data_IF_802802860852
#
_entry.id   IF_802802860852
#
_cell.length_a   1.000
_cell.length_b   1.000
_cell.length_c   1.000
_cell.angle_alpha   90.00
_cell.angle_beta   90.00
_cell.angle_gamma   90.00
#
_symmetry.space_group_name_H-M   'P 1'
#
loop_
_entity.id
_entity.type
_entity.pdbx_description
1 polymer ?
#
# COMPACT_ATOMS: atom_id res chain seq x y z
N UNK A 1 -6.67 -9.77 8.20
CA UNK A 1 -7.23 -10.74 7.41
C UNK A 1 -6.15 -11.45 6.63
N UNK A 2 -6.49 -12.14 6.28
CA UNK A 2 -5.65 -13.08 4.89
C UNK A 2 -5.94 -12.32 3.50
N UNK A 3 -5.11 -11.79 2.59
CA UNK A 3 -4.94 -11.17 1.43
C UNK A 3 -5.37 -12.29 0.42
N UNK A 4 -5.80 -13.52 0.22
CA UNK A 4 -5.84 -14.46 -0.48
C UNK A 4 -7.41 -14.31 0.05
N UNK A 5 -8.16 -14.60 0.99
CA UNK A 5 -9.33 -14.51 1.44
C UNK A 5 -10.65 -13.86 1.22
N UNK A 6 -9.73 -12.50 1.61
CA UNK A 6 -10.72 -10.99 1.70
C UNK A 6 -9.50 -10.04 0.89
N UNK A 7 -9.90 -9.39 -0.10
CA UNK A 7 -8.97 -7.69 -0.17
C UNK A 7 -10.02 -6.72 0.22
N UNK A 8 -9.03 -5.31 0.41
CA UNK A 8 -9.68 -4.64 1.49
C UNK A 8 -10.10 -3.39 0.19
N UNK A 9 -11.34 -2.84 0.90
CA UNK A 9 -12.06 -1.89 -0.20
C UNK A 9 -10.75 -1.43 -0.79
N UNK A 10 -11.54 -0.79 -2.27
CA UNK A 10 -11.19 0.54 -3.03
C UNK A 10 -10.72 1.43 -2.25
N UNK A 11 -9.55 2.00 -2.61
CA UNK A 11 -8.69 3.09 -1.67
C UNK A 11 -8.37 2.98 -0.30
N UNK A 12 -8.74 1.83 0.30
CA UNK A 12 -8.76 1.61 1.69
C UNK A 12 -7.34 2.09 2.41
N UNK A 13 -6.67 3.01 3.09
CA UNK A 13 -5.60 2.90 4.41
C UNK A 13 -5.82 0.98 5.05
N UNK A 14 -4.52 0.20 4.57
CA UNK A 14 -4.37 -0.21 5.80
C UNK A 14 -3.06 -0.63 6.66
N UNK A 15 -2.88 -1.25 7.16
CA UNK A 15 -1.15 -2.09 7.76
C UNK A 15 -1.45 -3.50 6.91
N UNK A 16 -0.13 -3.51 5.63
CA UNK A 16 0.02 -4.67 5.52
C UNK A 16 1.08 -5.49 5.63
N UNK A 17 0.86 -6.60 6.30
CA UNK A 17 2.51 -7.35 6.18
C UNK A 17 2.82 -8.45 5.12
N UNK A 18 3.84 -7.97 4.52
CA UNK A 18 4.86 -8.43 2.81
C UNK A 18 5.79 -8.99 3.51
N UNK A 19 5.97 -10.16 3.15
CA UNK A 19 7.04 -10.84 3.18
C UNK A 19 8.27 -10.85 1.99
N UNK A 20 9.65 -11.29 2.08
CA UNK A 20 10.18 -11.36 1.08
C UNK A 20 11.61 -11.91 1.30
N UNK A 21 12.96 -12.10 0.43
CA UNK A 21 14.07 -11.65 1.43
C UNK A 21 15.18 -11.02 1.01
N UNK A 22 15.90 -10.32 1.87
CA UNK A 22 16.53 -9.57 1.98
C UNK A 22 17.74 -10.18 0.39
N UNK A 23 17.48 -8.96 -0.43
CA UNK A 23 18.58 -8.90 -1.43
C UNK A 23 20.24 -9.57 -1.20
N UNK A 24 20.88 -10.16 -1.93
CA UNK A 24 22.08 -10.57 -2.09
C UNK A 24 22.74 -9.13 -1.69
N UNK A 25 23.60 -9.49 -1.16
CA UNK A 25 24.96 -8.47 -1.22
C UNK A 25 25.81 -8.38 -2.80
N UNK A 26 26.64 -7.46 -3.37
CA UNK A 26 27.22 -7.37 -3.92
C UNK A 26 28.98 -7.92 -3.82
N UNK A 27 29.01 -7.44 -2.21
CA UNK A 27 30.45 -7.37 -1.55
C UNK A 27 30.25 -6.85 0.12
N UNK A 28 30.05 -7.91 0.78
CA UNK A 28 30.21 -8.30 1.77
C UNK A 28 28.93 -9.33 2.70
N UNK A 29 29.58 -9.40 3.92
CA UNK A 29 29.10 -10.85 4.88
C UNK A 29 27.98 -10.06 5.86
N UNK A 30 26.85 -9.64 5.13
CA UNK A 30 25.54 -9.03 6.03
C UNK A 30 25.38 -10.50 6.52
N UNK A 31 25.04 -11.00 7.76
CA UNK A 31 24.20 -12.37 8.04
C UNK A 31 23.10 -12.36 7.54
N UNK A 32 22.42 -11.63 7.32
CA UNK A 32 20.75 -11.07 6.86
C UNK A 32 20.53 -11.63 5.07
N UNK A 33 22.00 -11.72 4.91
CA UNK A 33 21.86 -11.43 3.19
C UNK A 33 21.41 -12.93 2.72
N UNK A 34 20.20 -13.02 1.80
CA UNK A 34 19.25 -14.00 1.35
C UNK A 34 18.07 -14.66 2.62
N UNK A 35 18.33 -13.89 4.13
CA UNK A 35 17.37 -14.19 4.72
C UNK A 35 15.75 -13.61 4.94
N UNK A 36 14.61 -14.53 5.28
CA UNK A 36 13.21 -14.03 5.39
C UNK A 36 13.04 -12.98 5.89
N UNK A 37 12.37 -12.04 5.56
CA UNK A 37 11.74 -11.26 6.30
C UNK A 37 9.97 -11.21 6.49
N UNK A 38 9.64 -10.33 7.37
CA UNK A 38 8.00 -10.02 7.58
C UNK A 38 8.20 -8.76 7.97
N UNK A 39 7.71 -7.95 7.42
CA UNK A 39 7.40 -6.26 7.95
C UNK A 39 5.84 -6.05 7.18
N UNK A 40 5.45 -4.52 8.39
CA UNK A 40 4.53 -4.31 8.15
C UNK A 40 4.28 -3.21 7.36
N UNK A 41 3.76 -2.38 6.62
CA UNK A 41 3.75 -1.37 5.96
C UNK A 41 2.19 -0.83 5.55
N UNK A 42 2.43 0.51 6.01
CA UNK A 42 1.64 1.25 5.07
C UNK A 42 1.03 1.41 3.95
N UNK A 43 -0.24 1.11 3.53
CA UNK A 43 0.07 1.09 2.29
C UNK A 43 -1.66 1.79 2.18
N UNK A 44 -2.07 1.66 0.90
CA UNK A 44 -3.77 1.62 0.30
C UNK A 44 -3.89 0.57 -0.61
N UNK A 45 -4.94 0.27 -0.48
CA UNK A 45 -5.38 -0.98 -1.34
C UNK A 45 -6.13 -0.50 -3.15
N UNK A 46 -5.69 -0.77 -4.05
CA UNK A 46 -7.14 -0.48 -5.24
C UNK A 46 -7.10 -1.68 -5.95
N UNK A 47 -8.38 -1.24 -6.77
CA UNK A 47 -8.87 -2.02 -7.83
C UNK A 47 -7.79 -2.27 -9.35
N UNK A 48 -7.07 -0.46 -9.28
CA UNK A 48 -6.95 -0.40 -10.55
C UNK A 48 -5.85 0.24 -10.21
N UNK A 49 -4.42 0.35 -10.92
CA UNK A 49 -3.44 1.33 -10.41
C UNK A 49 -2.35 1.49 -11.83
N UNK A 50 -2.01 2.58 -12.19
CA UNK A 50 -1.27 2.56 -13.03
C UNK A 50 -0.04 2.98 -12.59
N UNK A 51 1.28 2.17 -12.94
CA UNK A 51 2.38 2.58 -12.95
C UNK A 51 2.95 3.95 -13.62
N UNK A 52 3.88 4.39 -12.90
CA UNK A 52 4.65 5.78 -14.20
C UNK A 52 5.18 5.38 -15.35
N UNK A 53 5.56 4.19 -15.57
CA UNK A 53 5.57 3.36 -17.23
C UNK A 53 4.32 2.89 -17.81
N UNK A 54 3.17 3.64 -17.34
CA UNK A 54 2.03 3.25 -17.72
C UNK A 54 1.42 1.62 -17.53
N UNK A 55 2.32 0.48 -16.81
CA UNK A 55 1.89 -0.65 -16.37
C UNK A 55 0.58 -0.42 -15.81
N UNK A 56 -0.40 -1.33 -15.80
CA UNK A 56 -1.61 -1.59 -15.30
C UNK A 56 -1.68 -2.88 -14.31
N UNK A 57 -1.87 -2.71 -12.97
CA UNK A 57 -1.81 -3.06 -12.32
C UNK A 57 -3.56 -2.75 -11.10
N UNK A 58 -3.81 -4.64 -11.00
CA UNK A 58 -4.72 -4.87 -10.66
C UNK A 58 -5.16 -5.91 -9.72
N UNK A 59 -6.14 -5.39 -8.49
CA UNK A 59 -6.31 -5.42 -6.75
C UNK A 59 -4.83 -5.52 -6.37
N UNK A 60 -4.15 -4.51 -6.05
CA UNK A 60 -2.92 -4.05 -5.70
C UNK A 60 -3.00 -2.96 -4.18
N UNK A 61 -1.68 -3.19 -3.88
CA UNK A 61 -1.17 -2.66 -2.45
C UNK A 61 -0.30 -1.82 -3.03
N UNK A 62 -0.67 -0.56 -2.24
CA UNK A 62 0.45 0.24 -2.96
C UNK A 62 1.33 1.26 -1.99
N UNK A 63 1.97 1.32 -1.31
CA UNK A 63 2.99 2.02 -0.35
C UNK A 63 3.33 3.68 -0.90
N UNK A 64 3.66 4.36 -0.01
CA UNK A 64 4.63 5.90 0.06
C UNK A 64 4.92 6.45 -1.05
N UNK A 65 6.18 5.42 -1.35
CA UNK A 65 7.52 5.05 -2.12
C UNK A 65 6.83 4.46 -3.79
N UNK A 66 5.60 4.21 -4.20
CA UNK A 66 4.77 3.73 -4.70
C UNK A 66 5.31 2.69 -5.64
N UNK A 67 5.83 1.62 -4.69
CA UNK A 67 6.03 0.20 -4.46
C UNK A 67 4.60 -0.62 -4.61
N UNK A 68 4.26 -1.41 -5.60
CA UNK A 68 2.93 -1.98 -6.03
C UNK A 68 3.50 -3.54 -5.54
N UNK A 69 2.59 -4.12 -4.97
CA UNK A 69 2.72 -5.54 -4.13
C UNK A 69 1.46 -6.08 -4.42
N UNK A 70 1.22 -7.35 -4.94
CA UNK A 70 -0.02 -8.08 -5.13
C UNK A 70 0.16 -8.91 -3.66
N UNK A 71 -1.45 -9.48 -3.80
CA UNK A 71 -1.55 -10.57 -2.73
C UNK A 71 -0.68 -12.03 -3.05
N UNK A 72 -0.19 -12.48 -1.66
CA UNK A 72 0.39 -13.54 -1.78
C UNK A 72 0.28 -15.07 -2.40
N UNK A 73 0.86 -15.74 -3.61
CA UNK A 73 -0.18 -16.14 -4.54
C UNK A 73 -0.95 -15.50 -5.62
N UNK A 74 -0.85 -14.43 -5.58
CA UNK A 74 -1.31 -13.11 -7.15
C UNK A 74 -0.14 -13.50 -8.04
N UNK A 75 -0.06 -12.24 -8.53
CA UNK A 75 0.43 -12.36 -9.75
C UNK A 75 2.29 -12.30 -8.93
N UNK A 76 3.69 -12.41 -10.02
CA UNK A 76 4.61 -12.46 -9.54
C UNK A 76 5.17 -11.19 -8.82
N UNK A 77 5.72 -11.34 -7.58
CA UNK A 77 6.15 -9.97 -6.75
C UNK A 77 6.77 -10.74 -6.16
N UNK A 78 8.19 -9.47 -5.64
CA UNK A 78 9.57 -9.99 -4.65
C UNK A 78 8.82 -10.02 -3.37
N UNK A 79 8.04 -9.29 -2.87
CA UNK A 79 7.54 -8.71 -1.62
C UNK A 79 5.64 -9.20 -1.37
N UNK A 80 5.67 -10.49 -1.75
CA UNK A 80 3.86 -10.37 -1.62
C UNK A 80 3.31 -9.80 -0.44
N UNK A 81 2.42 -9.09 -0.34
CA UNK A 81 1.24 -9.08 1.06
C UNK A 81 0.79 -10.65 1.23
N UNK A 82 0.62 -10.66 2.52
CA UNK A 82 -0.10 -11.99 3.44
C UNK A 82 -1.26 -11.70 3.80
N UNK A 83 -1.24 -10.76 4.52
CA UNK A 83 -2.09 -10.30 5.71
C UNK A 83 -2.39 -8.49 5.61
N UNK A 84 -3.48 -8.39 5.75
CA UNK A 84 -3.58 -7.01 6.15
C UNK A 84 -4.87 -6.57 7.45
N UNK A 85 -4.31 -5.29 7.83
CA UNK A 85 -5.35 -4.90 8.77
C UNK A 85 -6.08 -3.93 8.37
N UNK A 86 -7.52 -3.30 8.66
CA UNK A 86 -8.07 -1.50 8.01
C UNK A 86 -7.17 -0.55 9.41
N UNK A 87 -6.26 0.01 8.88
CA UNK A 87 -5.49 1.19 10.19
C UNK A 87 -6.72 1.60 11.29
N UNK A 88 -6.30 1.54 12.68
CA UNK A 88 -7.58 1.94 13.15
C UNK A 88 -8.21 3.48 12.79
N UNK A 89 -9.13 4.07 12.63
CA UNK A 89 -9.69 5.01 12.83
C UNK A 89 -9.95 5.48 14.49
N UNK A 90 -8.89 6.38 15.05
CA UNK A 90 -9.35 7.21 16.12
C UNK A 90 -10.95 7.28 16.35
N UNK A 91 -11.55 6.30 17.06
CA UNK A 91 -12.12 6.17 17.94
C UNK A 91 -13.29 7.74 18.11
N UNK A 92 -14.13 8.11 17.09
CA UNK A 92 -14.55 9.71 17.47
C UNK A 92 -14.37 10.73 16.33
N UNK A 93 -13.34 10.51 15.44
CA UNK A 93 -12.88 11.96 14.80
C UNK A 93 -13.17 11.43 13.13
N UNK A 94 -13.60 12.00 12.41
CA UNK A 94 -13.96 11.96 11.24
C UNK A 94 -12.26 12.36 10.82
N UNK A 95 -11.50 12.85 11.20
CA UNK A 95 -10.19 13.81 10.89
C UNK A 95 -9.43 12.98 10.20
N UNK A 96 -8.94 13.28 9.36
CA UNK A 96 -7.68 12.34 8.51
C UNK A 96 -6.69 13.26 8.66
N UNK A 97 -5.62 13.95 9.68
CA UNK A 97 -4.43 14.81 10.10
C UNK A 97 -3.39 14.36 8.29
N UNK A 98 -3.13 15.60 7.48
CA UNK A 98 -2.62 15.67 6.79
C UNK A 98 -1.60 16.63 7.39
N UNK A 99 -0.20 15.93 7.46
CA UNK A 99 0.86 16.68 7.69
C UNK A 99 1.74 16.94 6.37
N UNK A 100 2.42 18.32 6.60
CA UNK A 100 3.27 19.22 5.59
C UNK A 100 2.38 20.16 5.16
N UNK A 101 3.66 21.35 4.60
CA UNK A 101 3.51 22.64 4.30
C UNK A 101 2.58 22.80 2.95
N UNK A 102 2.45 22.04 2.47
CA UNK A 102 1.18 21.74 1.24
C UNK A 102 -0.23 20.73 0.86
N UNK A 103 0.02 19.84 1.69
CA UNK A 103 -0.34 18.64 2.06
C UNK A 103 -2.02 19.16 2.23
N UNK A 104 -2.28 20.22 2.98
CA UNK A 104 -3.70 20.81 3.02
C UNK A 104 -4.21 21.46 2.30
N UNK A 105 -3.70 22.16 1.20
CA UNK A 105 -3.98 22.62 0.03
C UNK A 105 -4.40 21.59 -0.95
N UNK A 106 -3.34 20.45 -1.24
CA UNK A 106 -3.84 19.42 -2.44
C UNK A 106 -5.18 18.55 -1.83
N UNK A 107 -5.45 18.25 -0.42
CA UNK A 107 -6.41 17.10 0.17
C UNK A 107 -7.71 18.39 0.01
N UNK A 108 -7.68 19.84 0.06
CA UNK A 108 -8.67 20.57 0.20
C UNK A 108 -9.52 20.47 -1.91
N UNK A 109 -8.16 20.77 -2.39
CA UNK A 109 -8.26 20.88 -4.35
C UNK A 109 -8.94 19.32 -5.00
N UNK A 110 -8.62 18.51 -4.25
CA UNK A 110 -9.00 17.09 -4.55
C UNK A 110 -10.52 16.83 -4.14
N UNK A 111 -11.04 16.91 -2.55
CA UNK A 111 -12.08 17.17 -2.03
C UNK A 111 -13.10 18.18 -2.98
N UNK A 112 -12.64 19.09 -3.40
CA UNK A 112 -13.22 20.21 -3.76
C UNK A 112 -13.68 19.32 -5.75
N UNK A 113 -12.36 18.90 -6.38
CA UNK A 113 -13.07 18.35 -7.20
C UNK A 113 -14.01 17.13 -7.45
N UNK A 114 -13.91 16.23 -6.17
CA UNK A 114 -14.88 15.38 -6.10
C UNK A 114 -16.57 15.84 -5.88
N UNK A 115 -16.78 16.56 -5.68
CA UNK A 115 -17.74 17.27 -5.00
C UNK A 115 -18.40 17.34 -6.25
N UNK A 116 -18.36 17.29 -7.70
CA UNK A 116 -19.06 17.99 -8.98
C UNK A 116 -19.98 16.69 -9.91
N UNK A 117 -20.00 15.71 -9.38
CA UNK A 117 -20.14 14.07 -10.10
C UNK A 117 -21.07 13.04 -9.72
N UNK A 118 -22.82 13.82 -9.08
CA UNK A 118 -23.67 13.19 -9.00
C UNK A 118 -24.70 13.70 -9.16
N UNK A 119 -25.21 13.63 -10.58
CA UNK A 119 -27.05 13.98 -10.50
C UNK A 119 -27.00 14.73 -11.60
#
# INVERSE_FOLDING_TARGET
MDARERLPRDGLPVAAAVTGRYPPEREGDDPASGEAFWIVLPMYFTRRHFAEDGTEHLDCFVDSDRVVRHPYGGPPCEEPVTHWAALPALPGLDVHIVLGEKAPRLVRDTLAAGGGQRG
#
